data_IF_055604594880
#
_entry.id   IF_055604594880
#
_cell.length_a   1.000
_cell.length_b   1.000
_cell.length_c   1.000
_cell.angle_alpha   90.00
_cell.angle_beta   90.00
_cell.angle_gamma   90.00
#
_symmetry.space_group_name_H-M   'P 1'
#
loop_
_entity.id
_entity.type
_entity.pdbx_description
1 polymer ?
#
# COMPACT_ATOMS: atom_id res chain seq x y z
N UNK A 1 -6.23 -58.41 -19.50
CA UNK A 1 -7.71 -57.99 -19.25
C UNK A 1 -7.86 -56.96 -20.48
N UNK A 2 -8.96 -56.35 -21.30
CA UNK A 2 -8.83 -55.02 -21.65
C UNK A 2 -9.32 -53.82 -21.17
N UNK A 3 -8.48 -53.35 -21.85
CA UNK A 3 -8.40 -51.39 -21.10
C UNK A 3 -10.30 -51.27 -21.76
N UNK A 4 -11.19 -50.06 -21.51
CA UNK A 4 -12.33 -49.60 -21.98
C UNK A 4 -11.49 -48.04 -22.50
N UNK A 5 -11.80 -48.65 -23.97
CA UNK A 5 -11.63 -47.39 -24.64
C UNK A 5 -12.92 -46.06 -24.92
N UNK A 6 -12.52 -45.13 -24.60
CA UNK A 6 -13.53 -44.03 -24.53
C UNK A 6 -13.28 -43.64 -25.68
N UNK A 7 -14.43 -43.10 -26.04
CA UNK A 7 -15.06 -41.98 -27.44
C UNK A 7 -14.38 -40.56 -26.92
N UNK A 8 -13.79 -39.95 -28.19
CA UNK A 8 -14.03 -38.54 -27.95
C UNK A 8 -14.87 -37.34 -28.32
N UNK A 9 -15.78 -37.09 -27.79
CA UNK A 9 -17.09 -36.50 -28.00
C UNK A 9 -17.78 -35.98 -26.79
N UNK A 10 -17.07 -34.63 -26.44
CA UNK A 10 -18.01 -33.32 -25.59
C UNK A 10 -16.97 -32.36 -25.28
N UNK A 11 -16.92 -31.45 -26.13
CA UNK A 11 -15.56 -30.14 -25.43
C UNK A 11 -16.56 -29.15 -25.70
N UNK A 12 -17.59 -28.76 -25.10
CA UNK A 12 -18.08 -27.23 -25.10
C UNK A 12 -17.14 -26.26 -24.65
N UNK A 13 -16.59 -25.40 -26.02
CA UNK A 13 -15.70 -24.12 -25.39
C UNK A 13 -16.00 -23.16 -24.93
N UNK A 14 -15.37 -22.33 -24.28
CA UNK A 14 -15.66 -20.61 -24.16
C UNK A 14 -16.54 -19.63 -23.46
N UNK A 15 -16.97 -19.32 -22.37
CA UNK A 15 -17.97 -18.49 -22.69
C UNK A 15 -17.53 -17.51 -20.78
N UNK A 16 -16.16 -17.22 -21.19
CA UNK A 16 -15.78 -15.89 -20.10
C UNK A 16 -16.59 -14.77 -20.09
N UNK A 17 -17.64 -15.23 -18.61
CA UNK A 17 -18.85 -13.98 -17.94
C UNK A 17 -18.29 -12.90 -17.19
N UNK A 18 -18.09 -11.86 -17.96
CA UNK A 18 -17.71 -10.56 -17.89
C UNK A 18 -18.87 -9.96 -17.22
N UNK A 19 -18.98 -9.98 -16.00
CA UNK A 19 -19.72 -8.86 -15.25
C UNK A 19 -19.80 -7.84 -15.30
N UNK A 20 -20.71 -6.42 -15.43
CA UNK A 20 -20.64 -5.30 -15.95
C UNK A 20 -21.00 -4.79 -14.35
N UNK A 21 -20.39 -4.35 -13.41
CA UNK A 21 -20.71 -3.64 -12.05
C UNK A 21 -21.75 -2.41 -12.68
N UNK A 22 -22.27 -2.41 -12.54
CA UNK A 22 -23.84 -1.48 -13.32
C UNK A 22 -23.98 -0.93 -11.02
N UNK A 23 -23.59 0.44 -10.87
CA UNK A 23 -24.15 1.09 -9.79
C UNK A 23 -25.38 1.74 -10.39
N UNK A 24 -26.62 1.69 -8.67
CA UNK A 24 -26.91 2.31 -8.74
C UNK A 24 -27.24 3.92 -8.07
N UNK A 25 -27.35 4.69 -8.49
CA UNK A 25 -27.56 5.89 -8.32
C UNK A 25 -29.03 6.14 -7.36
N UNK A 26 -28.38 6.41 -6.13
CA UNK A 26 -29.67 6.57 -5.26
C UNK A 26 -29.46 7.93 -4.69
N UNK A 27 -30.65 8.77 -5.63
CA UNK A 27 -31.03 10.52 -5.47
C UNK A 27 -32.36 10.46 -4.73
N UNK A 28 -31.65 10.90 -3.37
CA UNK A 28 -32.39 12.28 -3.12
C UNK A 28 -33.67 12.26 -2.73
N UNK A 29 -34.38 12.76 -1.24
CA UNK A 29 -35.69 13.35 -1.60
C UNK A 29 -36.74 12.84 -1.62
N UNK A 30 -37.97 12.77 -0.58
CA UNK A 30 -38.20 13.82 -0.09
C UNK A 30 -39.21 12.96 1.43
N UNK A 31 -39.27 14.47 1.91
CA UNK A 31 -40.14 14.05 3.08
C UNK A 31 -41.58 14.53 3.69
N UNK A 32 -42.50 13.53 3.71
CA UNK A 32 -43.67 13.82 4.94
C UNK A 32 -43.98 12.91 6.06
N UNK A 33 -44.71 13.75 6.71
CA UNK A 33 -45.53 13.68 8.07
C UNK A 33 -45.90 11.93 9.10
N UNK A 34 -45.00 12.08 9.61
CA UNK A 34 -45.70 11.31 11.06
C UNK A 34 -45.87 12.17 12.29
N UNK A 35 -47.03 12.93 12.55
CA UNK A 35 -47.56 12.87 13.87
C UNK A 35 -48.02 12.12 14.29
N UNK A 36 -47.70 11.27 15.66
CA UNK A 36 -48.88 10.50 16.46
C UNK A 36 -48.25 11.23 18.21
N UNK A 37 -48.89 11.82 18.13
CA UNK A 37 -49.01 12.09 19.98
C UNK A 37 -49.32 10.86 20.59
N UNK A 38 -49.18 10.66 21.49
CA UNK A 38 -49.83 9.49 22.56
C UNK A 38 -48.81 10.07 23.54
N UNK A 39 -49.16 10.47 24.79
CA UNK A 39 -49.10 10.62 26.32
C UNK A 39 -49.06 9.31 26.49
N UNK A 40 -48.77 9.17 27.63
CA UNK A 40 -49.19 8.43 28.86
C UNK A 40 -48.28 8.02 29.72
N UNK A 41 -47.91 8.99 31.14
CA UNK A 41 -46.87 8.43 32.09
C UNK A 41 -48.02 7.32 33.08
N UNK A 42 -47.67 6.18 33.73
CA UNK A 42 -47.57 6.62 35.06
C UNK A 42 -46.13 6.02 36.10
N UNK A 43 -46.06 6.53 37.05
CA UNK A 43 -45.13 6.71 38.30
C UNK A 43 -45.50 4.85 38.83
N UNK A 44 -44.12 4.91 39.16
CA UNK A 44 -43.70 3.58 39.70
C UNK A 44 -42.51 3.61 40.43
N UNK A 45 -42.48 4.30 42.05
CA UNK A 45 -41.73 4.25 42.98
C UNK A 45 -41.88 2.58 43.73
N UNK A 46 -40.93 1.92 43.21
CA UNK A 46 -40.31 0.91 44.11
C UNK A 46 -39.15 0.78 44.56
N UNK A 47 -39.40 1.22 45.93
CA UNK A 47 -38.25 1.31 46.72
C UNK A 47 -37.66 -0.17 47.51
N UNK A 48 -36.78 -1.31 47.44
CA UNK A 48 -36.51 -2.19 47.78
C UNK A 48 -35.17 -2.04 49.24
N UNK A 49 -35.15 -2.06 50.04
CA UNK A 49 -33.89 -1.85 51.28
C UNK A 49 -33.81 -3.12 51.37
N UNK A 50 -32.49 -3.38 51.28
CA UNK A 50 -31.17 -4.48 52.20
C UNK A 50 -31.26 -5.38 51.27
N UNK A 51 -29.98 -6.02 51.04
CA UNK A 51 -29.33 -6.58 51.76
C UNK A 51 -27.44 -6.61 51.52
N UNK A 52 -26.62 -6.83 52.22
CA UNK A 52 -25.08 -6.37 52.69
C UNK A 52 -24.41 -7.69 52.40
N UNK A 53 -23.81 -8.25 51.39
CA UNK A 53 -23.16 -9.12 51.40
C UNK A 53 -21.60 -8.35 50.79
N UNK A 54 -21.10 -7.76 51.08
CA UNK A 54 -19.97 -7.46 50.68
C UNK A 54 -18.27 -8.66 50.39
N UNK A 55 -18.71 -9.58 49.71
CA UNK A 55 -17.78 -10.57 49.56
C UNK A 55 -16.21 -9.77 48.87
N UNK A 56 -15.61 -9.48 49.83
CA UNK A 56 -13.92 -8.90 48.96
C UNK A 56 -13.35 -9.80 48.27
N UNK A 57 -13.53 -10.04 46.88
CA UNK A 57 -12.78 -11.10 45.88
C UNK A 57 -12.06 -10.18 45.62
N UNK A 58 -10.42 -10.86 45.95
CA UNK A 58 -9.37 -10.10 45.83
C UNK A 58 -9.18 -9.29 44.75
N UNK A 59 -8.38 -8.48 44.86
CA UNK A 59 -7.82 -7.77 44.23
C UNK A 59 -6.85 -7.98 43.31
N UNK A 60 -7.03 -9.30 42.40
CA UNK A 60 -5.90 -9.31 41.90
C UNK A 60 -6.19 -7.73 40.62
N UNK A 61 -4.16 -7.47 40.81
CA UNK A 61 -4.28 -6.46 39.38
C UNK A 61 -5.45 -7.43 37.79
N UNK A 62 -6.07 -6.90 37.84
CA UNK A 62 -6.47 -7.22 36.80
C UNK A 62 -5.60 -6.41 35.28
N UNK A 63 -4.94 -7.26 34.91
CA UNK A 63 -3.43 -6.87 34.20
C UNK A 63 -4.37 -6.04 33.09
N UNK A 64 -3.67 -4.87 32.30
CA UNK A 64 -3.63 -4.48 31.29
C UNK A 64 -3.41 -4.98 30.49
N UNK A 65 -3.89 -6.29 30.26
CA UNK A 65 -3.58 -7.57 28.92
C UNK A 65 -4.22 -7.91 28.39
N UNK A 66 -5.54 -6.68 27.86
CA UNK A 66 -6.18 -6.99 27.14
C UNK A 66 -5.87 -5.60 26.34
N UNK A 67 -5.00 -5.56 25.35
CA UNK A 67 -4.51 -4.10 24.56
C UNK A 67 -6.02 -4.09 24.03
N UNK A 68 -6.98 -3.23 24.01
CA UNK A 68 -8.26 -2.76 23.20
C UNK A 68 -8.27 -3.05 22.26
N UNK A 69 -8.56 -4.04 21.28
CA UNK A 69 -8.72 -4.52 20.25
C UNK A 69 -9.04 -3.45 19.39
N UNK A 70 -8.12 -2.67 18.74
CA UNK A 70 -8.36 -1.95 17.96
C UNK A 70 -8.58 -1.79 16.40
N UNK A 71 -9.65 -2.66 15.91
CA UNK A 71 -10.11 -3.29 13.96
C UNK A 71 -9.37 -2.28 13.48
N UNK A 72 -9.02 -0.81 13.50
CA UNK A 72 -8.12 -0.26 12.24
C UNK A 72 -6.67 -0.81 12.34
N UNK A 73 -6.44 -1.04 13.87
CA UNK A 73 -4.83 -0.81 13.83
C UNK A 73 -4.46 -2.78 13.74
N UNK A 74 -5.55 -3.67 13.57
CA UNK A 74 -5.59 -5.21 13.42
C UNK A 74 -5.07 -5.10 11.98
N UNK A 75 -6.11 -4.58 11.18
CA UNK A 75 -6.19 -4.15 9.58
C UNK A 75 -4.85 -3.93 9.01
N UNK A 76 -4.38 -2.72 9.31
CA UNK A 76 -3.53 -2.11 8.97
C UNK A 76 -1.62 -2.96 9.38
N UNK A 77 -2.06 -3.62 10.76
CA UNK A 77 -1.26 -4.82 10.88
C UNK A 77 -1.12 -5.51 10.09
N UNK A 78 -1.85 -6.66 9.83
CA UNK A 78 -2.19 -7.87 8.75
C UNK A 78 -1.76 -7.12 7.35
N UNK A 79 -2.36 -6.04 6.83
CA UNK A 79 -1.87 -5.20 5.64
C UNK A 79 -0.58 -5.54 5.40
N UNK A 80 0.45 -4.59 6.39
CA UNK A 80 1.70 -4.16 6.15
C UNK A 80 2.30 -5.82 6.64
N UNK A 81 2.26 -6.56 7.20
CA UNK A 81 2.29 -7.81 7.23
C UNK A 81 3.13 -8.31 6.23
N UNK A 82 1.32 -8.37 5.21
CA UNK A 82 1.16 -9.50 3.74
C UNK A 82 2.45 -8.25 2.83
N UNK A 83 2.07 -6.66 2.93
CA UNK A 83 3.28 -6.23 1.91
C UNK A 83 4.62 -6.27 2.16
N UNK A 84 4.91 -6.57 3.24
CA UNK A 84 6.45 -6.86 3.39
C UNK A 84 6.64 -8.00 2.99
N UNK A 85 5.74 -9.10 3.35
CA UNK A 85 6.00 -10.40 2.41
C UNK A 85 6.10 -10.20 0.96
N UNK A 86 5.01 -9.85 0.06
CA UNK A 86 5.19 -9.66 -0.77
C UNK A 86 6.62 -8.71 -1.55
N UNK A 87 7.05 -8.07 -0.75
CA UNK A 87 7.66 -7.10 -1.40
C UNK A 87 9.57 -7.69 -1.58
N UNK A 88 9.59 -9.25 -0.92
CA UNK A 88 10.43 -10.17 -0.96
C UNK A 88 10.13 -11.23 -1.70
N UNK A 89 9.08 -11.24 -1.89
CA UNK A 89 8.59 -12.53 -3.77
C UNK A 89 9.67 -12.07 -4.44
N UNK A 90 9.99 -13.46 -4.97
CA UNK A 90 10.79 -13.20 -6.08
C UNK A 90 9.99 -13.67 -7.53
N UNK A 91 8.87 -13.72 -7.66
CA UNK A 91 7.71 -14.04 -8.92
C UNK A 91 7.19 -12.21 -8.33
N UNK A 92 7.10 -11.63 -9.68
CA UNK A 92 6.82 -10.33 -10.12
C UNK A 92 5.20 -10.36 -9.81
N UNK A 93 4.52 -11.42 -10.77
CA UNK A 93 3.00 -11.78 -10.38
C UNK A 93 2.32 -11.96 -8.98
N UNK A 94 2.96 -12.74 -7.93
CA UNK A 94 2.89 -13.04 -6.97
C UNK A 94 3.10 -11.89 -6.05
N UNK A 95 4.04 -11.11 -6.23
CA UNK A 95 4.10 -9.72 -5.66
C UNK A 95 2.92 -8.73 -6.29
N UNK A 96 2.34 -8.69 -6.88
CA UNK A 96 1.80 -7.84 -7.58
C UNK A 96 -0.03 -8.27 -6.90
N UNK A 97 0.13 -9.76 -7.05
CA UNK A 97 -1.22 -9.73 -6.26
C UNK A 97 -1.19 -9.74 -5.00
N UNK A 98 -0.54 -9.80 -4.32
CA UNK A 98 0.10 -10.09 -2.44
C UNK A 98 -0.01 -8.38 -2.08
N UNK A 99 0.22 -7.80 -2.74
CA UNK A 99 0.16 -6.08 -2.77
C UNK A 99 -0.87 -5.67 -3.26
N UNK A 100 -1.46 -6.04 -4.11
CA UNK A 100 -2.98 -5.40 -4.54
C UNK A 100 -4.07 -5.99 -3.13
N UNK A 101 -3.69 -7.21 -3.09
CA UNK A 101 -4.33 -7.42 -1.79
C UNK A 101 -4.43 -6.71 -0.26
N UNK A 102 -3.03 -6.20 0.04
CA UNK A 102 -3.00 -5.75 0.85
C UNK A 102 -3.60 -4.26 0.42
N UNK A 103 -3.55 -3.16 -0.49
CA UNK A 103 -3.86 -2.07 -0.80
C UNK A 103 -5.33 -2.28 -0.68
N UNK A 104 -6.44 -3.31 -1.14
CA UNK A 104 -7.48 -3.52 -0.93
C UNK A 104 -7.83 -3.34 0.93
N UNK A 105 -7.56 -3.78 1.66
CA UNK A 105 -7.50 -3.87 2.95
C UNK A 105 -7.63 -2.13 3.40
N UNK A 106 -6.12 -1.40 3.23
CA UNK A 106 -5.89 -0.27 3.07
C UNK A 106 -6.90 0.59 2.87
N UNK A 107 -7.66 0.42 1.69
CA UNK A 107 -8.57 0.85 1.44
C UNK A 107 -9.66 0.85 1.81
N UNK A 108 -9.82 -0.56 2.90
CA UNK A 108 -10.94 -0.37 3.23
C UNK A 108 -11.24 0.06 4.88
N UNK A 109 -9.94 0.73 5.24
CA UNK A 109 -9.84 1.06 6.21
C UNK A 109 -10.18 2.68 5.88
N UNK A 110 -10.57 3.41 4.76
CA UNK A 110 -10.62 5.09 4.39
C UNK A 110 -12.38 4.90 5.38
N UNK A 111 -13.27 4.00 5.88
CA UNK A 111 -14.21 4.43 6.19
C UNK A 111 -14.63 3.91 7.75
N UNK A 112 -13.25 3.90 8.49
CA UNK A 112 -13.27 4.01 10.16
C UNK A 112 -13.35 5.54 10.54
N UNK A 113 -14.04 5.39 11.77
CA UNK A 113 -14.02 6.78 12.52
C UNK A 113 -13.22 7.33 12.87
N UNK A 114 -11.67 6.86 12.74
CA UNK A 114 -10.31 7.19 13.44
C UNK A 114 -9.40 7.89 12.18
N UNK A 115 -9.97 7.84 10.69
CA UNK A 115 -8.99 8.15 9.44
C UNK A 115 -7.97 9.33 9.87
N UNK A 116 -8.29 10.81 10.51
CA UNK A 116 -7.34 11.21 10.70
C UNK A 116 -5.92 10.54 11.27
N UNK A 117 -6.08 9.78 12.56
CA UNK A 117 -5.02 9.95 12.68
C UNK A 117 -4.20 8.07 12.39
N UNK A 118 -4.85 8.06 10.71
CA UNK A 118 -4.11 6.91 9.98
C UNK A 118 -4.02 7.58 8.38
N UNK A 119 -4.29 8.67 8.25
CA UNK A 119 -4.42 9.45 7.22
C UNK A 119 -3.39 9.10 6.45
N UNK A 120 -1.95 9.81 7.06
CA UNK A 120 -0.69 9.61 6.56
C UNK A 120 -0.36 8.24 6.26
N UNK A 121 -0.23 7.38 7.51
CA UNK A 121 0.13 6.28 7.77
C UNK A 121 -0.23 5.20 6.39
N UNK A 122 -1.39 5.26 6.11
CA UNK A 122 -2.44 4.78 5.04
C UNK A 122 -1.66 5.69 3.54
N UNK A 123 -1.39 6.28 4.01
CA UNK A 123 -1.12 7.46 2.39
C UNK A 123 0.41 6.53 1.89
N UNK A 124 1.22 6.13 3.04
CA UNK A 124 2.42 6.20 2.78
C UNK A 124 2.47 4.81 2.36
N UNK A 125 1.64 3.97 3.12
CA UNK A 125 1.38 2.33 2.64
C UNK A 125 0.74 1.85 1.57
N UNK A 126 -0.10 2.87 1.41
CA UNK A 126 -0.90 2.47 0.06
C UNK A 126 0.58 2.97 -1.03
N UNK A 127 1.24 4.11 -1.57
CA UNK A 127 2.22 4.18 -2.11
C UNK A 127 3.18 2.80 -2.13
N UNK A 128 3.63 2.65 -1.15
CA UNK A 128 4.40 1.55 -0.80
C UNK A 128 3.48 0.24 -1.84
N UNK A 129 2.35 0.08 -1.54
CA UNK A 129 1.35 -1.47 -1.85
C UNK A 129 1.61 -0.72 -4.00
N UNK A 130 1.42 0.25 -4.51
CA UNK A 130 1.43 0.64 -5.55
C UNK A 130 2.98 0.94 -6.20
N UNK A 131 3.45 0.73 -5.67
CA UNK A 131 5.07 0.65 -6.16
C UNK A 131 5.59 -0.91 -6.58
N UNK A 132 5.39 -1.43 -5.20
CA UNK A 132 5.02 -3.58 -6.21
C UNK A 132 4.19 -3.22 -6.65
N UNK A 133 3.06 -3.09 -6.84
CA UNK A 133 2.08 -3.26 -8.18
C UNK A 133 2.90 -2.85 -9.33
N UNK A 134 3.18 -1.97 -9.48
CA UNK A 134 4.00 -0.91 -11.10
C UNK A 134 5.27 -1.90 -11.01
N UNK A 135 6.24 -2.23 -10.16
CA UNK A 135 7.45 -2.49 -10.58
C UNK A 135 7.09 -3.92 -11.06
N UNK A 136 6.34 -4.97 -10.44
CA UNK A 136 6.13 -6.16 -10.66
C UNK A 136 6.45 -6.90 -12.39
N UNK A 137 5.95 -6.44 -13.11
CA UNK A 137 6.40 -6.44 -14.48
C UNK A 137 8.05 -5.83 -15.12
N UNK A 138 7.89 -4.90 -14.32
CA UNK A 138 9.25 -4.60 -14.86
C UNK A 138 10.86 -4.86 -15.20
N UNK A 139 10.83 -6.42 -14.71
CA UNK A 139 12.13 -7.35 -14.53
C UNK A 139 11.93 -7.90 -16.22
N UNK A 140 10.58 -8.36 -15.91
CA UNK A 140 10.84 -9.10 -17.73
C UNK A 140 10.69 -7.90 -18.87
N UNK A 141 10.33 -6.47 -18.64
CA UNK A 141 10.33 -5.77 -19.78
C UNK A 141 11.59 -5.42 -19.73
N UNK A 142 12.73 -5.32 -18.90
CA UNK A 142 13.83 -4.70 -18.53
C UNK A 142 14.49 -5.95 -19.79
N UNK A 143 14.55 -7.13 -19.15
CA UNK A 143 14.99 -8.10 -20.12
C UNK A 143 14.81 -8.56 -21.55
N UNK A 144 13.44 -8.04 -21.97
CA UNK A 144 12.81 -7.57 -23.61
C UNK A 144 13.94 -6.73 -24.28
N UNK A 145 14.49 -5.41 -23.45
CA UNK A 145 14.82 -3.97 -23.71
C UNK A 145 16.23 -4.50 -23.97
N UNK A 146 16.68 -5.77 -22.86
CA UNK A 146 18.10 -5.94 -23.32
C UNK A 146 18.63 -6.70 -24.43
N UNK A 147 17.16 -7.66 -24.87
CA UNK A 147 17.16 -8.45 -26.16
C UNK A 147 16.97 -7.55 -27.28
N UNK A 148 16.84 -5.87 -27.16
CA UNK A 148 16.99 -5.49 -28.31
C UNK A 148 15.20 -4.74 -28.81
N UNK A 149 14.43 -5.17 -28.18
CA UNK A 149 12.88 -5.51 -28.39
C UNK A 149 12.11 -4.06 -27.85
N UNK A 150 12.39 -3.17 -28.40
CA UNK A 150 12.12 -1.93 -28.13
C UNK A 150 10.59 -1.76 -27.66
N UNK A 151 9.92 -2.74 -29.24
CA UNK A 151 8.52 -2.84 -28.97
C UNK A 151 7.58 -2.98 -27.38
N UNK A 152 8.47 -3.52 -26.73
CA UNK A 152 8.07 -4.13 -25.50
C UNK A 152 7.28 -3.14 -24.66
N UNK A 153 7.60 -1.34 -24.69
CA UNK A 153 7.37 -0.40 -24.03
C UNK A 153 6.08 0.07 -24.22
N UNK A 154 5.58 -0.34 -25.36
CA UNK A 154 4.40 -0.12 -26.20
C UNK A 154 3.14 -1.13 -25.98
N UNK A 155 3.67 -1.92 -24.85
CA UNK A 155 2.91 -3.70 -24.56
C UNK A 155 1.88 -2.36 -23.96
N UNK A 156 1.28 -3.28 -23.43
CA UNK A 156 -0.17 -3.53 -22.35
C UNK A 156 0.43 -3.75 -21.40
N UNK A 157 1.00 -4.72 -21.00
CA UNK A 157 1.75 -4.55 -19.49
C UNK A 157 3.11 -3.41 -18.86
N UNK A 158 3.75 -2.65 -20.05
CA UNK A 158 3.97 -1.57 -19.61
C UNK A 158 3.24 -0.49 -19.85
N UNK A 159 2.19 -0.40 -20.22
CA UNK A 159 1.38 0.80 -20.11
C UNK A 159 0.67 0.50 -18.27
N UNK A 160 0.23 -0.67 -18.01
CA UNK A 160 -0.11 -1.01 -16.65
C UNK A 160 0.74 -0.63 -15.50
N UNK A 161 2.21 -0.85 -15.99
CA UNK A 161 3.57 -0.97 -15.00
C UNK A 161 3.24 1.39 -15.22
N UNK A 162 3.49 1.64 -15.91
CA UNK A 162 3.25 2.85 -15.70
C UNK A 162 2.26 3.37 -14.77
N UNK A 163 1.05 3.09 -15.03
CA UNK A 163 0.10 4.03 -14.23
C UNK A 163 0.20 3.05 -12.98
N UNK A 164 0.50 2.14 -12.58
CA UNK A 164 0.47 1.55 -11.30
C UNK A 164 1.91 2.00 -10.48
N UNK A 165 2.60 2.99 -10.96
CA UNK A 165 4.06 3.29 -10.94
C UNK A 165 3.19 5.02 -10.67
N UNK A 166 2.67 5.86 -11.46
CA UNK A 166 2.06 6.84 -11.21
C UNK A 166 1.27 7.11 -10.12
N UNK A 167 0.29 5.89 -9.93
CA UNK A 167 -0.25 5.93 -8.38
C UNK A 167 0.27 5.82 -7.45
N UNK A 168 1.26 5.29 -7.66
CA UNK A 168 2.51 5.10 -6.56
C UNK A 168 2.61 6.79 -6.29
N UNK A 169 3.60 7.06 -7.23
CA UNK A 169 4.09 8.47 -7.13
C UNK A 169 3.38 9.51 -6.34
N UNK A 170 1.88 9.70 -6.87
CA UNK A 170 1.21 10.41 -6.51
C UNK A 170 0.55 10.25 -4.79
N UNK A 171 0.77 8.98 -4.58
CA UNK A 171 0.25 8.15 -3.03
C UNK A 171 1.47 8.87 -1.99
N UNK A 172 3.61 8.68 -2.90
CA UNK A 172 4.41 9.13 -2.00
C UNK A 172 4.62 10.79 -1.78
N UNK A 173 4.23 11.28 -2.88
CA UNK A 173 4.35 12.35 -2.69
C UNK A 173 3.18 13.49 -1.93
N UNK A 174 1.60 12.45 -1.37
CA UNK A 174 0.96 13.12 -0.65
C UNK A 174 1.61 12.63 1.02
N UNK A 175 2.03 11.77 1.17
CA UNK A 175 2.54 11.14 2.34
C UNK A 175 3.77 12.10 2.64
N UNK A 176 4.96 12.27 1.74
CA UNK A 176 5.91 13.23 2.11
C UNK A 176 5.59 14.54 2.76
N UNK A 177 4.82 15.34 1.91
CA UNK A 177 3.74 16.31 1.94
C UNK A 177 3.24 16.11 3.48
N UNK A 178 2.59 15.56 4.14
CA UNK A 178 1.77 15.40 5.35
C UNK A 178 3.08 15.45 6.54
N UNK A 179 3.56 14.36 6.14
CA UNK A 179 4.98 14.63 7.05
C UNK A 179 6.01 16.34 7.53
N UNK A 180 5.92 16.59 6.29
CA UNK A 180 6.60 18.25 6.58
C UNK A 180 5.73 19.00 7.65
N UNK A 181 4.76 18.61 7.41
CA UNK A 181 3.46 19.14 8.51
C UNK A 181 3.48 18.88 10.10
N UNK A 182 3.84 18.39 10.12
CA UNK A 182 3.84 17.24 11.67
C UNK A 182 4.94 17.67 12.39
N UNK A 183 5.99 18.12 12.37
CA UNK A 183 6.87 18.30 13.08
C UNK A 183 7.24 19.39 14.49
N UNK A 184 6.07 20.39 14.87
CA UNK A 184 6.05 21.25 15.76
C UNK A 184 4.92 20.82 16.54
N UNK A 185 4.01 20.52 16.92
CA UNK A 185 3.13 20.77 18.05
C UNK A 185 2.41 19.71 18.79
N UNK A 186 2.55 18.40 18.03
CA UNK A 186 1.87 17.19 18.88
C UNK A 186 2.98 15.66 18.78
N UNK A 187 3.68 15.75 20.14
CA UNK A 187 5.10 14.75 20.50
C UNK A 187 3.89 13.59 21.69
N UNK A 188 2.54 13.69 21.39
CA UNK A 188 1.79 11.61 21.33
C UNK A 188 1.91 11.04 20.54
N UNK A 189 2.53 9.65 21.10
CA UNK A 189 2.85 8.63 20.11
C UNK A 189 0.85 8.40 19.43
N UNK A 190 0.71 8.74 18.37
CA UNK A 190 -0.71 8.39 17.81
C UNK A 190 -0.94 6.87 17.57
N UNK A 191 -1.75 6.50 17.63
CA UNK A 191 -1.73 4.63 17.32
C UNK A 191 -1.38 4.86 15.66
N UNK A 192 -1.49 5.65 15.20
CA UNK A 192 -1.29 5.27 13.86
C UNK A 192 0.42 5.22 13.02
N UNK A 193 1.30 5.56 14.11
CA UNK A 193 2.74 5.07 13.92
C UNK A 193 3.32 6.29 13.13
N UNK A 194 4.77 6.44 13.60
CA UNK A 194 5.39 7.35 12.64
C UNK A 194 5.75 7.73 11.33
N UNK A 195 5.19 8.77 11.01
CA UNK A 195 5.14 8.94 9.41
C UNK A 195 6.56 8.54 8.84
N UNK A 196 6.90 7.36 8.02
CA UNK A 196 7.86 6.92 7.58
C UNK A 196 8.58 8.01 6.45
N UNK A 197 9.68 7.92 6.37
CA UNK A 197 10.55 9.11 4.95
C UNK A 197 10.54 7.96 3.81
N UNK A 198 9.30 8.18 2.87
CA UNK A 198 8.97 7.97 2.13
C UNK A 198 9.81 8.71 0.71
N UNK A 199 11.00 9.59 0.79
CA UNK A 199 11.53 10.05 -0.09
C UNK A 199 12.44 8.76 -0.80
N UNK A 200 12.94 7.89 -0.34
CA UNK A 200 14.03 7.13 -1.19
C UNK A 200 13.12 5.82 -1.88
N UNK A 201 11.54 6.16 -1.57
CA UNK A 201 10.66 4.75 -2.33
C UNK A 201 9.80 6.03 -3.52
N UNK A 202 9.96 7.21 -3.25
CA UNK A 202 10.00 8.65 -4.25
C UNK A 202 10.18 8.28 -5.77
N UNK A 203 11.76 8.42 -5.32
CA UNK A 203 12.46 8.55 -5.96
C UNK A 203 13.17 7.16 -6.79
N UNK A 204 12.84 5.94 -6.07
CA UNK A 204 12.76 4.44 -6.80
C UNK A 204 11.65 4.86 -7.96
N UNK A 205 10.35 4.81 -7.43
CA UNK A 205 9.37 4.84 -8.06
C UNK A 205 9.03 5.57 -9.59
N UNK A 206 10.09 7.11 -9.27
CA UNK A 206 10.44 8.11 -10.59
C UNK A 206 11.37 7.06 -11.74
N UNK A 207 12.49 6.84 -11.02
CA UNK A 207 13.37 6.34 -11.53
C UNK A 207 12.68 5.18 -12.24
N UNK A 208 12.25 4.33 -12.00
CA UNK A 208 11.59 2.80 -12.26
C UNK A 208 10.03 3.61 -13.43
N UNK A 209 9.41 4.12 -13.35
CA UNK A 209 8.90 5.04 -14.59
C UNK A 209 9.41 5.92 -15.41
N UNK A 210 10.85 5.95 -15.13
CA UNK A 210 11.31 6.92 -16.36
C UNK A 210 12.10 5.99 -17.30
N UNK A 211 12.74 4.56 -16.49
CA UNK A 211 12.94 3.87 -17.24
C UNK A 211 12.08 2.76 -18.40
N UNK A 212 10.65 3.07 -17.76
CA UNK A 212 9.28 2.39 -18.95
C UNK A 212 8.80 3.29 -19.72
N UNK A 213 9.49 4.84 -19.63
CA UNK A 213 9.46 6.26 -20.67
C UNK A 213 9.64 6.28 -21.87
N UNK A 214 9.57 5.80 -23.05
CA UNK A 214 9.83 6.14 -24.20
C UNK A 214 10.03 7.50 -24.66
N UNK A 215 9.26 8.48 -24.36
CA UNK A 215 9.28 9.99 -24.75
C UNK A 215 10.96 10.00 -23.90
N UNK A 216 11.75 10.73 -24.64
CA UNK A 216 13.04 10.94 -24.08
C UNK A 216 13.19 12.56 -22.88
N UNK A 217 12.43 13.34 -23.22
CA UNK A 217 11.90 14.51 -22.26
C UNK A 217 11.37 14.34 -21.17
N UNK A 218 10.38 13.68 -21.83
CA UNK A 218 9.71 12.99 -20.06
C UNK A 218 10.85 12.36 -19.62
N UNK A 219 11.61 11.29 -20.04
CA UNK A 219 12.26 10.45 -19.33
C UNK A 219 13.08 11.23 -18.77
N UNK A 220 13.93 12.39 -18.95
CA UNK A 220 14.78 13.27 -18.64
C UNK A 220 14.00 14.32 -17.25
N UNK A 221 13.03 14.08 -17.17
CA UNK A 221 12.28 15.27 -16.33
C UNK A 221 12.37 13.92 -15.17
N UNK A 222 11.99 13.14 -15.46
CA UNK A 222 11.92 11.89 -14.23
C UNK A 222 13.02 11.49 -13.87
N UNK A 223 14.14 11.62 -14.32
CA UNK A 223 15.09 11.24 -13.68
C UNK A 223 15.58 12.39 -13.09
N UNK A 224 15.65 13.47 -13.53
CA UNK A 224 16.03 14.55 -12.97
C UNK A 224 15.02 14.94 -11.16
N UNK A 225 13.75 14.88 -11.41
CA UNK A 225 13.30 14.66 -10.46
C UNK A 225 13.35 13.23 -9.27
N UNK A 226 13.59 12.37 -9.56
CA UNK A 226 14.09 11.17 -8.56
C UNK A 226 15.68 11.61 -8.20
N UNK A 227 16.60 12.28 -8.84
CA UNK A 227 17.77 12.50 -7.88
C UNK A 227 17.35 13.42 -7.49
N UNK A 228 16.65 14.14 -7.08
CA UNK A 228 16.21 15.55 -6.63
C UNK A 228 15.57 15.01 -5.28
N UNK A 229 14.76 13.52 -5.49
CA UNK A 229 14.29 13.10 -4.10
C UNK A 229 15.16 12.00 -3.65
N UNK A 230 16.14 11.21 -4.21
CA UNK A 230 16.68 9.90 -3.50
C UNK A 230 18.50 10.80 -3.37
N UNK A 231 18.56 12.28 -3.26
CA UNK A 231 20.39 12.53 -3.34
C UNK A 231 21.75 11.61 -3.68
N UNK A 232 22.35 11.26 -2.92
CA UNK A 232 23.25 10.65 -3.33
C UNK A 232 23.39 9.31 -3.33
N UNK A 233 22.43 9.00 -3.16
CA UNK A 233 21.71 7.44 -3.24
C UNK A 233 21.24 6.74 -4.26
N UNK A 234 21.02 7.54 -5.45
CA UNK A 234 20.44 7.41 -6.56
C UNK A 234 21.90 7.75 -7.43
N UNK A 235 22.99 8.02 -7.18
CA UNK A 235 24.35 8.45 -8.24
C UNK A 235 24.42 7.23 -8.08
N UNK A 236 24.40 6.23 -7.08
CA UNK A 236 24.98 4.81 -7.05
C UNK A 236 24.62 3.98 -8.00
N UNK A 237 23.30 3.93 -8.48
CA UNK A 237 22.38 3.12 -9.08
C UNK A 237 22.76 3.59 -10.32
N UNK A 238 22.38 4.80 -10.99
CA UNK A 238 22.87 5.13 -12.68
C UNK A 238 24.40 4.66 -12.85
N UNK A 239 25.45 4.65 -11.72
CA UNK A 239 26.76 3.75 -12.19
C UNK A 239 26.77 2.50 -11.24
N UNK A 240 26.07 1.62 -12.24
CA UNK A 240 26.01 0.38 -12.59
C UNK A 240 27.82 -0.04 -12.29
N UNK A 241 28.07 -0.79 -11.21
CA UNK A 241 29.45 -1.13 -10.73
C UNK A 241 30.73 -1.53 -11.43
N UNK A 242 31.53 -0.16 -11.60
CA UNK A 242 32.49 -0.08 -12.34
C UNK A 242 33.64 1.06 -11.91
N UNK A 243 33.09 1.58 -10.57
CA UNK A 243 34.28 2.61 -9.75
C UNK A 243 35.12 1.53 -9.39
N UNK A 244 35.82 1.12 -10.49
CA UNK A 244 37.38 0.73 -9.95
C UNK A 244 38.23 1.39 -9.69
N UNK A 245 38.54 1.38 -7.68
CA UNK A 245 38.98 2.12 -6.79
C UNK A 245 40.46 1.69 -7.29
N UNK A 246 41.18 2.09 -8.82
CA UNK A 246 42.82 1.67 -8.37
C UNK A 246 43.08 3.53 -8.27
N UNK A 247 43.48 4.06 -7.20
CA UNK A 247 44.01 5.35 -6.41
C UNK A 247 44.68 4.92 -6.74
N UNK A 248 45.61 5.17 -7.44
CA UNK A 248 46.95 5.19 -7.72
C UNK A 248 47.87 6.12 -7.07
N UNK A 249 48.27 4.75 -5.86
CA UNK A 249 49.20 5.70 -4.96
C UNK A 249 50.88 5.46 -5.61
N UNK A 250 51.06 6.16 -7.12
CA UNK A 250 52.14 6.66 -6.70
C UNK A 250 53.10 7.46 -6.21
N UNK A 251 53.99 7.43 -5.02
CA UNK A 251 55.35 7.82 -4.36
C UNK A 251 55.94 6.92 -3.93
N UNK A 252 56.53 7.13 -4.86
CA UNK A 252 58.20 6.80 -5.03
C UNK A 252 58.84 7.50 -3.80
N UNK A 253 59.62 7.70 -2.92
CA UNK A 253 60.71 7.62 -2.14
C UNK A 253 61.85 7.07 -2.38
N UNK A 254 62.63 7.51 -2.62
CA UNK A 254 64.34 7.46 -2.64
C UNK A 254 64.68 7.27 -1.32
N UNK A 255 65.56 6.37 -0.59
CA UNK A 255 66.48 6.60 0.11
C UNK A 255 67.59 5.51 0.13
N UNK A 256 68.67 6.55 -0.30
CA UNK A 256 70.29 5.62 -0.65
C UNK A 256 70.72 5.27 0.52
#
# INVERSE_FOLDING_TARGET
MPHPHYSPSENPGVGLHAHPLSSPMTGRRQSAGFERELQLEPDGEYTHPTDRTRASSPTYPHVDALASFSRPRELFTIASEVLGVAERLSDGAQRAYWAGWADSVFTQMKMEAELDAWRAPLTAARGRAWLVIGSAPVEEIEKALERGEEGVLGSKEAEEAREGLTVAVGFLERAKGAAGRGTEQQAEPREGGEAEDVSPLLAEALFTLANLTADENKREELYSRAQAEGGDRLALLDLGEDVNLEESRDDAMDES
#
